data_IF_743837578811
#
_entry.id   IF_743837578811
#
_cell.length_a   1.000
_cell.length_b   1.000
_cell.length_c   1.000
_cell.angle_alpha   90.00
_cell.angle_beta   90.00
_cell.angle_gamma   90.00
#
_symmetry.space_group_name_H-M   'P 1'
#
loop_
_entity.id
_entity.type
_entity.pdbx_description
1 polymer ?
#
# COMPACT_ATOMS: atom_id res chain seq x y z
N UNK A 1 -0.15 -5.32 -17.42
CA UNK A 1 -1.53 -5.71 -17.65
C UNK A 1 -2.45 -5.14 -16.51
N UNK A 2 -2.91 -3.79 -17.33
CA UNK A 2 -4.24 -3.23 -16.25
C UNK A 2 -4.82 -3.88 -15.96
N UNK A 3 -4.85 -4.34 -14.43
CA UNK A 3 -6.36 -5.32 -14.01
C UNK A 3 -6.92 -4.33 -12.52
N UNK A 4 -8.25 -4.87 -12.27
CA UNK A 4 -9.26 -4.48 -10.92
C UNK A 4 -8.22 -5.06 -9.68
N UNK A 5 -8.11 -4.43 -8.67
CA UNK A 5 -8.02 -4.61 -7.48
C UNK A 5 -8.38 -6.16 -7.07
N UNK A 6 -9.42 -6.73 -7.03
CA UNK A 6 -10.71 -7.43 -6.83
C UNK A 6 -9.88 -8.85 -7.19
N UNK A 7 -9.80 -8.71 -8.51
CA UNK A 7 -9.48 -9.45 -9.48
C UNK A 7 -7.66 -10.42 -8.86
N UNK A 8 -6.71 -9.63 -8.43
CA UNK A 8 -5.63 -9.92 -7.85
C UNK A 8 -5.72 -10.45 -6.01
N UNK A 9 -6.60 -9.85 -5.33
CA UNK A 9 -6.28 -9.65 -4.53
C UNK A 9 -7.27 -10.99 -3.55
N UNK A 10 -8.47 -11.35 -4.44
CA UNK A 10 -8.91 -13.25 -4.48
C UNK A 10 -8.17 -13.94 -4.84
N UNK A 11 -7.51 -13.77 -5.59
CA UNK A 11 -6.46 -15.19 -6.14
C UNK A 11 -5.23 -15.19 -5.00
N UNK A 12 -5.06 -13.74 -4.44
CA UNK A 12 -3.59 -14.18 -3.66
C UNK A 12 -3.89 -14.78 -2.34
N UNK A 13 -5.36 -14.48 -1.91
CA UNK A 13 -5.98 -14.57 -0.72
C UNK A 13 -6.05 -16.61 -0.70
N UNK A 14 -6.84 -17.11 -1.83
CA UNK A 14 -6.77 -18.33 -2.04
C UNK A 14 -5.25 -19.15 -2.21
N UNK A 15 -4.23 -18.66 -2.85
CA UNK A 15 -3.22 -18.92 -2.80
C UNK A 15 -2.13 -18.80 -1.49
N UNK A 16 -2.64 -18.13 -0.86
CA UNK A 16 -1.99 -17.77 0.71
C UNK A 16 -0.75 -16.65 0.30
N UNK A 17 -1.03 -16.05 -0.46
CA UNK A 17 -0.24 -15.04 -0.92
C UNK A 17 -0.35 -13.35 -0.63
N UNK A 18 0.27 -12.52 -0.63
CA UNK A 18 -0.04 -11.15 -0.61
C UNK A 18 0.46 -10.44 -1.95
N UNK A 19 -0.13 -9.21 -2.57
CA UNK A 19 -0.27 -8.40 -3.82
C UNK A 19 0.79 -7.57 -2.74
N UNK A 20 2.20 -7.22 -3.24
CA UNK A 20 2.73 -6.09 -2.96
C UNK A 20 2.47 -4.60 -3.36
N UNK A 21 2.06 -3.33 -2.78
CA UNK A 21 1.38 -2.06 -3.19
C UNK A 21 2.71 -1.24 -2.85
N UNK A 22 3.21 -0.83 -3.97
CA UNK A 22 4.32 -0.06 -3.65
C UNK A 22 4.05 2.08 -4.04
N UNK A 23 4.21 2.72 -3.24
CA UNK A 23 4.12 3.68 -3.23
C UNK A 23 4.89 4.29 -4.47
N UNK A 24 4.48 5.40 -5.91
CA UNK A 24 5.00 5.47 -6.77
C UNK A 24 5.51 6.81 -7.15
N UNK A 25 6.07 7.58 -6.18
CA UNK A 25 5.56 9.43 -6.12
C UNK A 25 6.78 10.21 -7.59
N UNK A 26 7.44 9.21 -7.92
CA UNK A 26 8.41 9.27 -9.01
C UNK A 26 8.44 8.42 -10.19
N UNK A 27 9.02 8.71 -10.98
CA UNK A 27 9.24 7.75 -12.56
C UNK A 27 10.10 6.56 -12.23
N UNK A 28 11.68 6.83 -11.46
CA UNK A 28 12.50 6.01 -11.22
C UNK A 28 11.23 4.79 -10.17
N UNK A 29 10.61 5.16 -9.10
CA UNK A 29 9.98 4.04 -8.63
C UNK A 29 9.00 3.44 -9.73
N UNK A 30 8.21 4.07 -10.42
CA UNK A 30 7.19 2.95 -11.35
C UNK A 30 8.34 1.97 -12.12
N UNK A 31 9.13 2.75 -12.34
CA UNK A 31 10.62 1.47 -13.48
C UNK A 31 10.64 0.52 -12.35
N UNK A 32 11.19 0.82 -11.06
CA UNK A 32 11.93 0.12 -10.88
C UNK A 32 10.75 -1.42 -10.09
N UNK A 33 9.54 -0.48 -9.49
CA UNK A 33 8.58 -1.36 -9.10
C UNK A 33 7.96 -2.76 -10.32
N UNK A 34 7.78 -2.32 -11.68
CA UNK A 34 7.50 -2.80 -12.83
C UNK A 34 8.18 -3.91 -13.19
N UNK A 35 9.75 -3.62 -13.38
CA UNK A 35 10.93 -4.11 -13.55
C UNK A 35 10.88 -5.34 -12.70
N UNK A 36 10.65 -5.25 -11.24
CA UNK A 36 10.95 -6.30 -10.17
C UNK A 36 9.74 -7.38 -10.26
N UNK A 37 8.47 -6.40 -10.76
CA UNK A 37 7.43 -7.29 -11.09
C UNK A 37 7.48 -8.43 -11.85
N UNK A 38 7.94 -7.50 -13.17
CA UNK A 38 8.20 -8.85 -14.24
C UNK A 38 9.36 -10.03 -13.91
N UNK A 39 10.09 -9.31 -13.20
CA UNK A 39 11.56 -10.31 -13.22
C UNK A 39 11.13 -11.38 -12.33
N UNK A 40 10.12 -11.55 -11.30
CA UNK A 40 9.61 -12.23 -10.40
C UNK A 40 8.85 -13.01 -11.13
N UNK A 41 7.78 -12.56 -11.99
CA UNK A 41 6.61 -12.99 -12.84
C UNK A 41 5.66 -12.72 -11.59
N UNK A 42 5.01 -11.49 -10.89
CA UNK A 42 4.19 -11.58 -9.79
C UNK A 42 3.40 -10.17 -10.36
N UNK A 43 1.92 -10.40 -9.73
CA UNK A 43 1.53 -9.04 -10.07
C UNK A 43 2.05 -8.35 -8.75
N UNK A 44 1.36 -6.98 -9.13
CA UNK A 44 1.65 -5.65 -8.30
C UNK A 44 0.81 -4.82 -8.40
N UNK A 45 0.55 -3.88 -7.19
CA UNK A 45 -0.05 -2.97 -7.33
C UNK A 45 0.83 -1.36 -7.57
N UNK A 46 0.98 -0.41 -8.43
CA UNK A 46 1.18 0.85 -7.97
C UNK A 46 0.72 1.49 -7.33
N UNK A 47 0.78 2.27 -6.20
CA UNK A 47 -0.32 3.37 -5.68
C UNK A 47 0.31 4.95 -5.55
N UNK A 48 -0.31 6.03 -5.40
CA UNK A 48 -0.60 7.26 -5.25
C UNK A 48 -0.96 7.08 -3.89
N UNK A 49 -0.51 8.04 -2.81
CA UNK A 49 -0.52 8.34 -2.04
C UNK A 49 -1.07 10.05 -2.15
N UNK A 50 -2.51 10.09 -1.33
CA UNK A 50 -2.98 11.53 -1.65
C UNK A 50 -1.56 12.82 -1.10
N UNK A 51 -1.45 12.41 0.33
CA UNK A 51 0.00 13.05 0.89
C UNK A 51 0.99 13.44 -0.04
N UNK A 52 1.26 12.35 -0.82
CA UNK A 52 2.41 12.28 -2.12
C UNK A 52 2.22 13.52 -3.04
N UNK A 53 0.99 14.22 -3.06
CA UNK A 53 0.51 15.19 -3.77
C UNK A 53 1.50 16.79 -3.84
N UNK A 54 2.60 16.99 -2.54
CA UNK A 54 3.18 17.98 -2.30
C UNK A 54 4.47 17.48 -3.14
N UNK A 55 5.11 16.10 -3.44
CA UNK A 55 5.82 15.88 -4.44
C UNK A 55 5.57 15.65 -5.70
N UNK A 56 4.45 15.98 -6.32
CA UNK A 56 3.91 15.18 -7.58
C UNK A 56 2.41 14.68 -7.46
N UNK A 57 1.82 16.18 -8.26
CA UNK A 57 0.67 15.76 -8.19
C UNK A 57 -0.05 14.35 -9.00
N UNK A 58 -1.55 14.10 -8.65
CA UNK A 58 -2.07 13.09 -9.29
C UNK A 58 -2.50 12.96 -10.94
N UNK A 59 -2.16 13.77 -11.50
CA UNK A 59 -2.56 14.47 -12.58
C UNK A 59 -1.28 14.45 -13.79
N UNK A 60 0.03 14.55 -12.86
CA UNK A 60 1.09 14.42 -13.65
C UNK A 60 1.66 12.64 -13.42
N UNK A 61 1.49 12.75 -12.06
CA UNK A 61 2.18 11.03 -12.10
C UNK A 61 1.25 9.79 -12.93
N UNK A 62 -0.49 10.20 -12.43
CA UNK A 62 -1.51 8.80 -13.22
C UNK A 62 -1.19 8.35 -14.09
N UNK A 63 -1.28 9.52 -15.40
CA UNK A 63 -1.20 9.13 -16.36
C UNK A 63 0.17 8.31 -16.50
N UNK A 64 1.45 8.19 -16.10
CA UNK A 64 2.35 7.73 -16.41
C UNK A 64 2.05 6.19 -15.65
N UNK A 65 1.75 6.61 -14.41
CA UNK A 65 1.28 4.88 -13.51
C UNK A 65 0.62 4.28 -14.41
N UNK A 66 -0.56 4.21 -15.44
CA UNK A 66 -1.20 3.78 -15.97
C UNK A 66 -0.88 3.15 -17.20
N UNK A 67 0.03 4.16 -18.28
CA UNK A 67 0.81 3.83 -19.16
C UNK A 67 2.25 2.62 -19.30
N UNK A 68 2.54 2.29 -17.63
CA UNK A 68 3.53 1.30 -17.44
C UNK A 68 2.58 0.29 -17.28
N UNK A 69 1.61 0.17 -16.22
CA UNK A 69 0.99 -0.99 -15.88
C UNK A 69 0.04 -1.45 -17.52
N UNK A 70 -0.50 -0.51 -18.54
CA UNK A 70 -1.23 -1.65 -19.15
C UNK A 70 0.05 -2.07 -20.37
N UNK A 71 1.28 -1.41 -20.28
CA UNK A 71 2.23 -2.15 -21.37
C UNK A 71 2.82 -3.56 -20.41
N UNK A 72 2.55 -3.53 -18.97
CA UNK A 72 3.73 -4.52 -18.36
C UNK A 72 3.08 -5.91 -18.79
N UNK A 73 4.16 -7.15 -18.73
CA UNK A 73 3.53 -8.07 -18.98
C UNK A 73 3.07 -8.99 -17.71
N UNK A 74 3.23 -8.68 -16.44
CA UNK A 74 2.06 -9.14 -15.13
C UNK A 74 0.97 -8.36 -15.06
N UNK A 75 0.19 -8.87 -14.22
CA UNK A 75 -0.90 -8.23 -13.46
C UNK A 75 -0.49 -6.61 -12.61
N UNK A 76 -1.06 -5.64 -13.20
CA UNK A 76 -0.56 -4.15 -12.40
C UNK A 76 -1.92 -3.70 -12.03
N UNK A 77 -2.40 -3.09 -10.77
CA UNK A 77 -3.07 -2.06 -10.52
C UNK A 77 -2.88 -1.05 -10.46
N UNK A 78 -3.73 -0.35 -10.53
CA UNK A 78 -3.53 1.12 -10.25
C UNK A 78 -4.41 1.77 -9.45
N UNK A 79 -3.61 2.62 -8.13
CA UNK A 79 -4.65 2.54 -7.19
C UNK A 79 -4.16 3.92 -6.13
N UNK A 80 -5.44 4.51 -5.53
CA UNK A 80 -5.57 5.87 -5.23
C UNK A 80 -4.87 5.30 -3.82
N UNK A 81 -4.56 5.49 -2.72
CA UNK A 81 -3.86 5.52 -1.65
C UNK A 81 -4.20 6.32 -0.81
N UNK A 82 -4.20 6.67 0.68
CA UNK A 82 -5.41 7.23 1.34
C UNK A 82 -6.13 8.16 0.87
N UNK A 83 -6.91 7.89 -0.17
CA UNK A 83 -7.78 8.87 -0.64
C UNK A 83 -8.54 9.80 0.75
N UNK A 84 -8.46 11.25 1.30
CA UNK A 84 -8.71 11.58 2.39
C UNK A 84 -10.45 12.57 1.56
N UNK A 85 -9.87 13.22 0.24
CA UNK A 85 -11.27 14.26 -0.53
C UNK A 85 -11.85 13.70 -1.21
N UNK A 86 -12.99 14.09 -1.66
CA UNK A 86 -14.04 13.56 -2.41
C UNK A 86 -13.28 13.50 -3.62
N UNK A 87 -12.65 14.74 -4.14
CA UNK A 87 -12.02 15.71 -5.56
C UNK A 87 -11.37 14.82 -6.14
N UNK A 88 -10.29 14.44 -4.81
CA UNK A 88 -8.91 13.38 -5.07
C UNK A 88 -9.94 12.02 -5.76
N UNK A 89 -10.56 11.46 -5.29
CA UNK A 89 -10.87 9.97 -5.78
C UNK A 89 -11.87 10.05 -6.76
N UNK A 90 -12.42 10.83 -6.79
CA UNK A 90 -13.36 11.81 -8.29
C UNK A 90 -11.81 11.47 -9.35
N UNK A 91 -11.33 12.25 -9.06
CA UNK A 91 -9.94 12.36 -9.95
C UNK A 91 -9.55 11.45 -10.78
N UNK A 92 -8.83 10.64 -9.31
CA UNK A 92 -8.11 9.14 -9.66
C UNK A 92 -9.30 8.36 -10.69
N UNK A 93 -10.27 7.99 -10.37
CA UNK A 93 -11.36 7.32 -11.08
C UNK A 93 -11.49 8.09 -12.45
N UNK A 94 -11.68 9.29 -12.82
CA UNK A 94 -11.86 9.42 -13.75
C UNK A 94 -10.49 9.87 -14.79
N UNK A 95 -9.46 9.76 -14.09
CA UNK A 95 -8.02 9.27 -14.82
C UNK A 95 -7.69 7.63 -15.06
N UNK A 96 -8.89 6.82 -14.68
CA UNK A 96 -8.98 5.63 -15.24
C UNK A 96 -7.96 4.41 -14.32
N UNK A 97 -8.14 5.22 -12.76
CA UNK A 97 -7.23 4.13 -12.31
C UNK A 97 -8.76 2.74 -11.44
N UNK A 98 -7.97 1.70 -11.68
CA UNK A 98 -8.55 0.97 -11.11
C UNK A 98 -9.01 0.16 -9.80
N UNK A 99 -8.17 0.82 -8.78
CA UNK A 99 -9.44 1.10 -7.48
C UNK A 99 -8.90 2.58 -6.99
N UNK A 100 -9.59 2.56 -5.88
CA UNK A 100 -9.28 3.70 -5.10
C UNK A 100 -9.46 3.20 -3.61
N UNK A 101 -8.75 3.94 -2.53
CA UNK A 101 -9.11 4.18 -1.16
C UNK A 101 -9.64 5.33 -0.38
N UNK A 102 -10.64 4.81 0.16
CA UNK A 102 -11.18 6.01 1.40
C UNK A 102 -10.94 5.97 2.63
N UNK A 103 -10.12 6.94 3.37
CA UNK A 103 -9.71 7.21 4.27
C UNK A 103 -10.12 7.86 5.08
N UNK A 104 -11.00 7.16 5.49
CA UNK A 104 -12.11 7.99 6.58
C UNK A 104 -11.99 7.54 8.30
N UNK A 105 -10.86 6.50 8.61
CA UNK A 105 -10.57 6.01 9.95
C UNK A 105 -10.05 7.08 10.84
N UNK A 106 -10.12 8.20 10.40
CA UNK A 106 -9.75 9.28 11.59
C UNK A 106 -11.47 9.69 12.20
N UNK A 107 -12.50 9.60 11.40
CA UNK A 107 -14.10 9.71 11.88
C UNK A 107 -14.55 8.78 12.86
N UNK A 108 -15.70 9.57 13.15
CA UNK A 108 -16.35 9.28 14.14
C UNK A 108 -17.01 7.46 13.23
N UNK A 109 -17.50 6.20 14.13
CA UNK A 109 -17.46 5.06 12.99
C UNK A 109 -18.56 5.31 12.28
N UNK A 110 -19.92 5.63 12.39
CA UNK A 110 -21.04 5.98 11.36
C UNK A 110 -21.03 7.44 9.99
N UNK A 111 -20.09 7.77 10.57
CA UNK A 111 -19.68 8.52 9.36
C UNK A 111 -18.45 8.18 8.14
N UNK A 112 -17.76 7.61 8.91
CA UNK A 112 -16.85 6.78 7.97
C UNK A 112 -17.42 5.40 7.39
N UNK A 113 -18.65 5.05 7.89
CA UNK A 113 -19.53 3.93 7.19
C UNK A 113 -20.49 5.30 5.87
N UNK A 114 -20.45 6.43 6.06
CA UNK A 114 -21.82 7.01 5.29
C UNK A 114 -20.64 7.42 4.39
N UNK A 115 -19.59 7.84 4.44
CA UNK A 115 -18.65 8.44 3.44
C UNK A 115 -18.00 7.23 2.66
N UNK A 116 -17.42 5.94 2.99
CA UNK A 116 -17.28 4.72 2.11
C UNK A 116 -18.52 4.58 1.67
N UNK A 117 -19.62 4.37 2.16
CA UNK A 117 -21.04 4.00 1.13
C UNK A 117 -21.20 4.33 0.25
N UNK A 118 -21.02 6.40 0.34
CA UNK A 118 -20.89 7.23 -1.09
C UNK A 118 -19.94 6.47 -1.90
N UNK A 119 -18.89 6.07 -1.52
CA UNK A 119 -17.75 6.21 -2.70
C UNK A 119 -18.18 5.18 -3.21
N UNK A 120 -18.13 3.72 -2.72
CA UNK A 120 -18.50 2.46 -2.65
C UNK A 120 -19.66 2.49 -4.05
N UNK A 121 -20.63 3.14 -4.01
CA UNK A 121 -21.97 3.27 -5.31
C UNK A 121 -21.34 4.19 -6.17
N UNK A 122 -20.50 5.00 -5.77
CA UNK A 122 -19.74 5.29 -7.30
C UNK A 122 -19.29 4.66 -8.07
N UNK A 123 -17.86 4.05 -7.20
CA UNK A 123 -16.76 3.40 -7.66
C UNK A 123 -17.28 2.37 -8.28
N UNK A 124 -18.16 1.70 -7.83
CA UNK A 124 -18.47 0.16 -7.95
C UNK A 124 -19.73 0.19 -9.31
N UNK A 125 -20.03 1.47 -9.92
CA UNK A 125 -20.92 1.88 -10.98
C UNK A 125 -20.10 2.25 -11.82
N UNK A 126 -19.16 2.50 -11.97
CA UNK A 126 -17.64 2.66 -12.96
C UNK A 126 -17.02 1.36 -12.97
N UNK A 127 -16.94 -0.10 -11.80
CA UNK A 127 -15.99 -0.79 -12.31
C UNK A 127 -14.84 -1.15 -11.30
N UNK A 128 -14.90 0.12 -10.64
CA UNK A 128 -13.67 0.70 -9.94
C UNK A 128 -13.48 -0.27 -8.25
N UNK A 129 -12.66 -1.00 -7.63
CA UNK A 129 -12.63 -1.31 -6.69
C UNK A 129 -12.88 -0.65 -5.48
N UNK A 130 -13.02 -0.44 -4.22
CA UNK A 130 -12.95 -0.04 -3.15
C UNK A 130 -12.19 -0.10 -1.91
N UNK A 131 -11.31 0.27 -1.23
CA UNK A 131 -10.97 -0.72 0.12
C UNK A 131 -11.20 1.08 1.14
N UNK A 132 -11.22 0.52 2.04
CA UNK A 132 -11.65 1.08 3.61
C UNK A 132 -10.83 0.93 4.91
N UNK A 133 -10.55 1.73 5.43
CA UNK A 133 -9.73 1.22 6.87
C UNK A 133 -10.64 1.63 8.12
N UNK A 134 -10.61 0.85 9.22
CA UNK A 134 -10.95 0.87 10.08
C UNK A 134 -9.59 0.57 11.64
N UNK A 135 -9.64 1.09 12.23
CA UNK A 135 -8.65 1.48 13.34
C UNK A 135 -7.92 2.39 13.19
N UNK A 136 -6.58 2.64 13.76
CA UNK A 136 -5.49 3.63 13.92
C UNK A 136 -4.02 3.19 13.55
N UNK A 137 -3.99 3.18 12.30
CA UNK A 137 -2.55 2.69 11.82
C UNK A 137 -1.47 4.44 12.27
N UNK A 138 -0.60 4.07 13.00
CA UNK A 138 0.30 4.68 13.67
C UNK A 138 1.13 5.18 12.50
N UNK A 139 1.93 6.85 12.81
CA UNK A 139 2.74 7.60 11.83
C UNK A 139 3.88 7.56 12.49
N UNK A 140 5.02 7.13 11.86
CA UNK A 140 6.60 7.52 12.36
C UNK A 140 6.74 9.17 12.01
N UNK A 141 7.69 9.79 12.99
CA UNK A 141 8.28 11.03 12.34
C UNK A 141 9.44 11.27 11.39
N UNK A 142 9.59 9.77 10.84
CA UNK A 142 10.55 9.33 10.11
C UNK A 142 9.87 8.42 9.28
N UNK A 143 10.13 9.20 7.16
CA UNK A 143 9.28 8.40 6.56
C UNK A 143 7.90 8.26 6.50
N UNK A 144 7.15 8.64 7.67
CA UNK A 144 5.96 8.23 7.42
C UNK A 144 4.74 9.07 6.45
N UNK A 145 5.38 9.80 5.08
CA UNK A 145 4.68 10.74 4.78
C UNK A 145 3.13 10.07 3.49
N UNK A 146 2.31 9.51 4.40
CA UNK A 146 1.44 8.34 3.48
C UNK A 146 0.93 9.31 3.91
N UNK A 147 -0.11 10.48 4.67
CA UNK A 147 -1.32 11.42 4.85
C UNK A 147 -1.72 11.46 6.40
N UNK A 148 -0.80 11.38 7.29
CA UNK A 148 -1.26 11.36 8.92
C UNK A 148 -0.06 12.29 9.33
N UNK A 149 -0.54 13.29 10.40
CA UNK A 149 0.43 13.90 10.99
C UNK A 149 1.02 12.88 11.87
N UNK A 150 2.32 12.80 12.23
CA UNK A 150 3.30 11.80 13.20
C UNK A 150 2.32 11.74 14.30
N UNK A 151 2.29 10.69 15.23
CA UNK A 151 1.30 10.31 16.21
C UNK A 151 2.78 10.71 17.62
N UNK A 152 2.48 11.23 18.51
CA UNK A 152 2.84 11.05 19.84
C UNK A 152 3.51 9.69 19.92
N UNK A 153 4.39 9.28 20.75
CA UNK A 153 5.02 8.49 21.56
C UNK A 153 4.06 7.34 22.34
N UNK A 154 2.82 7.21 22.27
CA UNK A 154 1.57 6.30 22.81
C UNK A 154 1.29 5.13 22.03
N UNK A 155 2.66 4.67 21.03
CA UNK A 155 2.52 3.49 20.82
C UNK A 155 2.04 2.27 21.55
N UNK A 156 1.12 1.69 21.60
CA UNK A 156 0.73 0.68 22.62
C UNK A 156 -0.37 0.69 23.11
N UNK A 157 -1.51 1.43 22.97
CA UNK A 157 -2.80 1.16 23.80
C UNK A 157 -3.46 0.18 22.66
N UNK A 158 -4.23 -0.87 23.24
CA UNK A 158 -4.87 -1.98 22.28
C UNK A 158 -6.24 -1.02 21.58
N UNK A 159 -6.59 -0.32 22.14
CA UNK A 159 -7.93 0.67 21.86
C UNK A 159 -7.96 1.11 20.61
N UNK A 160 -7.26 1.45 19.96
CA UNK A 160 -6.89 1.56 18.53
C UNK A 160 -6.78 0.26 17.82
N UNK A 161 -6.78 -0.79 18.12
CA UNK A 161 -6.81 -1.51 17.20
C UNK A 161 -7.87 -2.06 16.37
N UNK A 162 -8.75 -2.64 15.31
CA UNK A 162 -9.73 -2.66 15.11
C UNK A 162 -10.13 -4.02 15.68
N UNK A 163 -11.52 -3.39 15.72
CA UNK A 163 -12.72 -4.69 16.50
C UNK A 163 -13.15 -5.27 15.05
N UNK A 164 -13.05 -6.84 16.01
CA UNK A 164 -13.42 -7.84 14.69
C UNK A 164 -15.37 -7.50 14.60
N UNK A 165 -16.15 -7.66 15.47
CA UNK A 165 -17.30 -6.70 15.03
C UNK A 165 -17.63 -5.95 14.46
N UNK A 166 -16.98 -4.79 14.73
CA UNK A 166 -16.88 -3.47 14.15
C UNK A 166 -16.43 -3.78 12.51
N UNK A 167 -16.03 -4.40 12.18
CA UNK A 167 -15.20 -4.57 11.38
C UNK A 167 -15.72 -5.40 10.48
N UNK A 168 -17.16 -6.46 11.00
CA UNK A 168 -17.89 -7.35 10.45
C UNK A 168 -19.38 -6.34 10.09
N UNK A 169 -19.51 -5.42 10.43
CA UNK A 169 -20.80 -4.13 10.81
C UNK A 169 -20.22 -3.46 9.60
N UNK A 170 -19.11 -2.59 9.55
CA UNK A 170 -18.53 -2.16 8.86
C UNK A 170 -18.81 -2.68 7.22
N UNK A 171 -18.15 -3.49 7.15
CA UNK A 171 -18.12 -4.43 5.80
C UNK A 171 -19.28 -5.05 5.33
N UNK A 172 -20.32 -5.32 6.13
CA UNK A 172 -21.67 -4.99 5.89
C UNK A 172 -22.73 -4.30 5.74
N UNK A 173 -22.33 -3.06 6.00
CA UNK A 173 -23.01 -2.09 5.97
C UNK A 173 -22.37 -1.15 4.76
N UNK A 174 -21.07 -1.40 4.08
CA UNK A 174 -20.41 -0.54 3.14
C UNK A 174 -20.60 -1.37 1.81
N UNK A 175 -20.10 -2.85 1.71
CA UNK A 175 -19.73 -3.46 0.75
C UNK A 175 -18.39 -2.90 -0.06
N UNK A 176 -17.37 -2.44 0.74
CA UNK A 176 -16.18 -2.57 0.54
C UNK A 176 -15.35 -3.41 -0.24
N UNK A 177 -14.05 -3.93 -1.14
CA UNK A 177 -13.99 -4.84 -1.55
C UNK A 177 -12.69 -5.47 -0.69
N UNK A 178 -12.20 -4.54 -0.33
CA UNK A 178 -10.94 -4.96 0.98
C UNK A 178 -10.85 -3.98 1.98
N UNK A 179 -10.25 -4.47 3.13
CA UNK A 179 -10.03 -3.25 4.65
C UNK A 179 -8.94 -3.61 5.04
N UNK A 180 -8.15 -2.53 5.12
CA UNK A 180 -7.36 -1.91 5.91
C UNK A 180 -7.64 -2.24 7.52
N UNK A 181 -6.37 -2.84 8.35
CA UNK A 181 -6.51 -3.04 9.38
C UNK A 181 -5.63 -2.53 10.32
N UNK A 182 -6.18 -2.18 11.63
CA UNK A 182 -4.64 -1.81 12.83
C UNK A 182 -4.79 -3.26 13.98
N UNK A 183 -3.59 -3.60 13.67
CA UNK A 183 -3.07 -4.72 14.01
C UNK A 183 -1.69 -4.44 15.14
N UNK A 184 -0.86 -3.10 14.85
CA UNK A 184 0.21 -2.90 15.30
C UNK A 184 1.59 -2.68 14.46
N UNK A 185 0.68 -2.22 13.16
CA UNK A 185 1.77 -1.91 12.02
C UNK A 185 1.61 -0.32 12.48
N UNK A 186 3.01 0.00 11.59
CA UNK A 186 2.75 2.12 11.42
C UNK A 186 3.83 1.99 10.33
N UNK A 187 3.11 3.55 9.34
CA UNK A 187 3.85 4.21 8.51
C UNK A 187 5.13 4.51 8.94
N UNK A 188 6.09 4.30 7.95
CA UNK A 188 7.63 4.70 8.57
C UNK A 188 8.59 4.22 9.03
N UNK A 189 9.30 4.62 9.56
CA UNK A 189 10.85 4.04 10.15
C UNK A 189 10.12 3.47 11.41
N UNK A 190 10.60 1.92 11.18
CA UNK A 190 10.17 1.76 13.07
C UNK A 190 11.23 2.16 13.99
N UNK A 191 11.36 2.54 15.03
CA UNK A 191 12.36 2.91 16.32
C UNK A 191 12.27 1.86 17.14
N UNK A 192 11.15 1.24 17.10
CA UNK A 192 11.50 -0.40 17.95
C UNK A 192 10.36 -1.28 17.10
N UNK A 193 10.75 -2.69 17.75
CA UNK A 193 9.96 -3.76 17.14
C UNK A 193 8.63 -3.63 16.83
N UNK A 194 7.97 -3.46 16.09
CA UNK A 194 6.62 -3.50 16.18
C UNK A 194 5.53 -5.30 16.83
N UNK A 195 5.21 -4.73 17.87
CA UNK A 195 3.98 -5.68 18.42
C UNK A 195 2.80 -5.73 17.84
N UNK A 196 2.95 -6.73 17.16
CA UNK A 196 1.64 -7.46 15.72
C UNK A 196 0.78 -8.64 16.75
N UNK A 197 -0.54 -7.92 16.48
CA UNK A 197 -1.61 -9.13 17.33
C UNK A 197 -2.28 -9.39 16.21
N UNK A 198 -1.34 -10.51 15.42
CA UNK A 198 -1.67 -11.40 14.22
C UNK A 198 -2.57 -12.53 14.65
N UNK A 199 -3.06 -12.62 15.92
CA UNK A 199 -4.50 -13.81 16.30
C UNK A 199 -5.63 -12.69 15.94
N UNK A 200 -5.42 -11.02 16.33
CA UNK A 200 -6.51 -10.39 15.35
C UNK A 200 -6.62 -10.52 14.04
N UNK A 201 -6.25 -10.24 13.79
CA UNK A 201 -6.04 -10.46 11.86
C UNK A 201 -6.70 -11.76 11.55
N UNK A 202 -6.66 -12.76 11.90
CA UNK A 202 -7.36 -14.17 11.70
C UNK A 202 -8.79 -13.71 11.98
N UNK A 203 -9.26 -13.32 12.98
CA UNK A 203 -10.45 -13.05 14.27
C UNK A 203 -11.24 -12.04 13.11
N UNK A 204 -10.74 -11.12 12.49
CA UNK A 204 -11.38 -10.13 11.72
C UNK A 204 -11.71 -10.74 10.41
N UNK A 205 -10.81 -11.57 9.68
CA UNK A 205 -10.87 -12.02 8.33
C UNK A 205 -11.93 -13.18 8.60
N UNK A 206 -12.22 -14.31 9.78
CA UNK A 206 -13.26 -14.46 10.23
C UNK A 206 -14.34 -14.24 10.14
N UNK A 207 -14.61 -12.83 10.51
CA UNK A 207 -15.89 -12.45 10.30
C UNK A 207 -16.76 -11.50 9.02
N UNK A 208 -15.30 -10.75 8.40
CA UNK A 208 -15.85 -10.57 7.29
C UNK A 208 -15.16 -10.66 5.97
N UNK A 209 -14.93 -12.30 5.95
CA UNK A 209 -14.89 -13.00 4.79
C UNK A 209 -13.81 -11.89 3.58
N UNK A 210 -14.00 -11.15 3.38
CA UNK A 210 -12.66 -10.14 2.26
C UNK A 210 -11.13 -9.95 2.80
N UNK A 211 -10.89 -9.95 1.34
CA UNK A 211 -9.07 -9.65 1.22
C UNK A 211 -9.10 -8.32 3.05
N UNK A 212 -7.78 -9.09 3.55
CA UNK A 212 -6.93 -7.71 4.55
C UNK A 212 -6.30 -7.40 4.07
N UNK A 213 -6.10 -5.99 4.42
CA UNK A 213 -5.11 -5.20 3.89
C UNK A 213 -3.94 -5.05 5.33
N UNK A 214 -2.27 -4.81 4.90
CA UNK A 214 -1.78 -4.28 6.09
C UNK A 214 -1.37 -3.04 5.30
N UNK A 215 -1.39 -1.76 6.10
CA UNK A 215 -0.71 -0.59 5.85
C UNK A 215 0.47 -0.73 7.02
N UNK A 216 1.43 0.05 6.75
CA UNK A 216 2.85 0.47 7.43
C UNK A 216 3.47 -0.98 7.36
N UNK A 217 3.30 -1.65 6.18
CA UNK A 217 4.27 -2.85 6.15
C UNK A 217 5.65 -3.06 6.19
N UNK A 218 6.35 -1.55 5.89
CA UNK A 218 7.86 -1.66 5.64
C UNK A 218 8.46 -1.60 6.72
N UNK A 219 9.44 -2.71 6.64
CA UNK A 219 10.55 -3.47 8.06
C UNK A 219 9.47 -4.02 8.89
N UNK A 220 8.84 -4.98 8.99
CA UNK A 220 8.23 -5.91 9.41
C UNK A 220 8.81 -7.35 9.10
N UNK A 221 9.26 -8.07 10.24
CA UNK A 221 9.98 -9.39 9.77
C UNK A 221 9.32 -10.31 8.91
N UNK A 222 9.86 -11.09 8.28
CA UNK A 222 9.45 -11.82 6.81
C UNK A 222 8.69 -13.31 7.63
N UNK A 223 8.91 -13.59 8.75
CA UNK A 223 7.94 -14.61 9.25
C UNK A 223 6.73 -13.92 9.86
N UNK A 224 6.75 -12.45 10.13
CA UNK A 224 5.47 -11.80 10.52
C UNK A 224 4.65 -11.67 9.23
N UNK A 225 5.51 -11.48 8.11
CA UNK A 225 4.50 -11.43 6.75
C UNK A 225 3.97 -12.65 6.37
N UNK A 226 4.58 -13.42 6.79
CA UNK A 226 3.76 -14.98 6.22
C UNK A 226 2.95 -14.97 7.47
N UNK A 227 2.84 -15.21 8.82
CA UNK A 227 1.90 -15.40 9.64
C UNK A 227 0.54 -14.25 9.33
N UNK A 228 1.00 -13.40 8.67
CA UNK A 228 -0.08 -12.25 8.63
C UNK A 228 -0.96 -12.60 7.27
N UNK A 229 -0.31 -13.11 5.91
CA UNK A 229 -0.94 -13.72 5.24
C UNK A 229 -1.55 -14.96 5.63
N UNK A 230 -1.01 -15.53 5.98
CA UNK A 230 -1.85 -16.84 6.67
C UNK A 230 -3.58 -16.73 6.91
N UNK A 231 -3.68 -15.77 8.02
CA UNK A 231 -4.49 -15.55 8.76
C UNK A 231 -5.32 -14.49 7.96
N UNK A 232 -5.10 -13.74 6.39
CA UNK A 232 -6.16 -13.26 6.26
C UNK A 232 -5.30 -11.86 5.53
N UNK A 233 -4.11 -11.60 5.50
CA UNK A 233 -3.32 -9.56 4.40
C UNK A 233 -3.19 -10.84 3.32
N UNK A 234 -4.20 -9.55 2.17
CA UNK A 234 -4.04 -9.93 1.27
C UNK A 234 -3.04 -9.02 -0.23
N UNK A 235 -3.32 -7.75 0.89
CA UNK A 235 -2.53 -6.57 0.33
C UNK A 235 -1.66 -6.01 1.07
N UNK A 236 -0.04 -5.88 0.95
CA UNK A 236 0.73 -5.46 1.84
C UNK A 236 1.15 -3.79 1.20
N UNK A 237 0.74 -2.76 1.88
CA UNK A 237 1.55 -1.17 1.43
C UNK A 237 3.10 -1.23 1.94
N UNK A 238 3.99 -1.13 1.14
CA UNK A 238 5.57 -0.66 1.06
C UNK A 238 6.33 -0.05 0.32
N UNK A 239 6.51 0.85 1.52
CA UNK A 239 7.42 2.25 0.80
C UNK A 239 8.79 2.73 1.12
N UNK A 240 8.74 2.33 2.75
CA UNK A 240 9.71 3.34 3.25
C UNK A 240 11.18 2.70 3.40
N UNK A 241 11.33 1.25 3.31
CA UNK A 241 12.52 0.98 3.51
C UNK A 241 13.12 0.24 1.83
N UNK A 242 12.20 0.09 0.91
CA UNK A 242 12.41 0.60 -0.91
C UNK A 242 13.28 2.33 -0.75
N UNK A 243 12.75 2.75 -0.41
CA UNK A 243 12.99 4.24 -0.57
C UNK A 243 14.72 4.47 0.36
N UNK A 244 14.77 3.99 1.15
CA UNK A 244 15.89 4.06 1.81
C UNK A 244 17.27 3.14 1.12
N UNK A 245 16.42 2.07 0.45
CA UNK A 245 17.17 1.47 0.38
C UNK A 245 17.56 1.91 -1.79
N UNK A 246 17.18 2.48 -2.33
CA UNK A 246 17.50 3.30 -2.90
C UNK A 246 18.48 4.82 -2.92
N UNK A 247 18.44 4.99 -1.85
CA UNK A 247 19.08 6.24 -1.25
C UNK A 247 20.38 5.45 -0.75
N UNK A 248 20.31 4.25 0.23
CA UNK A 248 21.69 3.73 0.37
C UNK A 248 22.60 3.24 -0.78
N UNK A 249 21.52 2.86 -1.75
CA UNK A 249 22.75 2.51 -2.96
C UNK A 249 23.43 3.83 -3.69
N UNK A 250 22.74 4.76 -3.52
CA UNK A 250 23.02 5.87 -4.38
C UNK A 250 24.67 6.80 -3.32
N UNK A 251 24.08 6.66 -1.86
CA UNK A 251 25.04 7.05 -0.85
C UNK A 251 26.28 6.45 -1.14
N UNK A 252 26.21 5.35 -1.26
CA UNK A 252 27.34 4.49 -1.13
C UNK A 252 28.29 4.36 -2.73
N UNK A 253 27.17 4.47 -3.86
CA UNK A 253 27.90 5.09 -5.09
C UNK A 253 28.79 6.13 -5.26
N UNK A 254 28.39 7.61 -4.79
CA UNK A 254 28.65 8.83 -4.49
C UNK A 254 30.11 8.65 -3.56
N UNK A 255 30.35 8.15 -2.48
CA UNK A 255 31.55 7.51 -1.91
C UNK A 255 32.74 7.18 -2.42
N UNK A 256 32.46 6.77 -3.18
CA UNK A 256 33.67 6.15 -4.45
C UNK A 256 34.65 7.01 -4.40
N UNK A 257 35.46 7.25 -4.07
CA UNK A 257 36.56 8.04 -4.77
C UNK A 257 37.06 8.17 -5.84
N UNK A 258 37.45 9.36 -6.66
CA UNK A 258 37.56 9.91 -8.01
C UNK A 258 36.97 9.59 -8.81
N UNK A 259 36.23 9.71 -8.69
CA UNK A 259 34.57 9.50 -10.39
C UNK A 259 34.38 10.66 -10.20
N UNK A 260 33.78 10.80 -12.43
CA UNK A 260 33.10 12.07 -12.40
C UNK A 260 31.36 11.43 -12.08
N UNK A 261 30.45 12.15 -11.55
CA UNK A 261 29.02 11.54 -11.66
C UNK A 261 28.31 12.78 -12.25
N UNK A 262 27.73 11.82 -12.95
CA UNK A 262 26.83 11.85 -14.01
C UNK A 262 25.20 11.78 -13.25
N UNK A 263 24.15 12.57 -13.30
CA UNK A 263 23.05 12.47 -12.63
C UNK A 263 21.96 11.80 -13.03
N UNK A 264 22.39 10.86 -14.51
CA UNK A 264 21.43 10.05 -15.05
C UNK A 264 22.23 8.37 -14.42
N UNK A 265 23.60 8.35 -14.22
CA UNK A 265 24.05 7.23 -13.31
C UNK A 265 23.99 7.11 -11.85
N UNK A 266 23.81 7.97 -11.40
CA UNK A 266 22.74 8.51 -9.75
C UNK A 266 21.66 7.68 -9.42
N UNK A 267 20.61 8.53 -10.68
CA UNK A 267 19.42 7.78 -11.02
C UNK A 267 19.07 6.50 -11.33
N UNK A 268 20.01 6.08 -12.38
CA UNK A 268 20.13 4.77 -12.46
C UNK A 268 20.87 3.41 -11.30
N UNK A 269 21.66 3.90 -10.61
CA UNK A 269 22.16 3.33 -9.23
C UNK A 269 21.02 3.17 -8.11
N UNK A 270 20.17 4.80 -7.75
CA UNK A 270 18.67 4.10 -7.08
C UNK A 270 17.74 3.44 -7.72
N UNK A 271 17.72 4.11 -8.59
CA UNK A 271 16.54 2.93 -9.00
C UNK A 271 17.02 1.31 -9.06
N UNK A 272 18.49 1.07 -9.67
CA UNK A 272 18.56 -0.47 -9.31
C UNK A 272 18.48 -0.91 -7.49
N UNK A 273 18.80 -0.04 -6.47
CA UNK A 273 18.80 -0.36 -5.27
C UNK A 273 17.16 -0.65 -4.96
N UNK A 274 16.35 0.22 -5.43
CA UNK A 274 14.86 0.40 -5.13
C UNK A 274 14.41 -1.10 -5.85
N UNK A 275 14.80 -1.03 -7.02
CA UNK A 275 14.34 -2.74 -7.44
C UNK A 275 14.57 -4.19 -6.65
N UNK A 276 15.77 -4.05 -6.25
CA UNK A 276 16.13 -5.21 -6.07
C UNK A 276 15.40 -6.04 -4.56
N UNK A 277 15.22 -4.10 -3.64
CA UNK A 277 14.55 -4.71 -2.17
C UNK A 277 13.04 -4.89 -2.90
N UNK A 278 12.38 -4.17 -3.65
CA UNK A 278 10.94 -4.41 -4.45
C UNK A 278 10.75 -6.33 -4.49
N UNK A 279 12.26 -6.26 -5.29
CA UNK A 279 12.16 -7.78 -5.76
C UNK A 279 11.94 -8.78 -4.58
N UNK A 280 12.80 -8.27 -3.69
CA UNK A 280 12.94 -9.38 -2.18
C UNK A 280 12.01 -9.37 -1.60
N UNK A 281 10.97 -8.26 -1.33
CA UNK A 281 9.32 -8.18 -0.79
C UNK A 281 8.62 -9.17 -1.20
N UNK A 282 8.49 -9.05 -3.00
CA UNK A 282 7.69 -9.56 -3.84
C UNK A 282 7.58 -11.27 -3.67
N UNK A 283 9.25 -11.52 -3.18
CA UNK A 283 9.00 -13.11 -3.00
C UNK A 283 8.82 -13.41 -1.35
N UNK A 284 8.96 -12.41 -0.65
CA UNK A 284 8.46 -13.35 0.60
C UNK A 284 7.37 -13.21 1.03
N UNK A 285 5.95 -12.08 0.21
CA UNK A 285 5.07 -11.80 0.10
C UNK A 285 4.60 -13.22 -0.60
N UNK A 286 4.44 -13.92 -1.58
CA UNK A 286 4.69 -14.73 -2.49
C UNK A 286 4.90 -16.32 -1.79
N UNK A 287 5.66 -16.35 -0.86
CA UNK A 287 6.39 -17.03 -0.07
C UNK A 287 7.31 -18.04 -0.76
N UNK A 288 8.33 -17.50 -1.38
CA UNK A 288 9.83 -17.95 -2.08
C UNK A 288 10.85 -17.08 -1.41
#
# INVERSE_FOLDING_TARGET
>A
MLVGLQEVLVKARAEKQAIAAFNVPNLEMIRAAIQAAEEVNMPVILQHAEGHGSLISLEEIGPIMLQYAKRSKVPVVVHLDHGKSFEMIMQAMKLGFTSVMIDASDLPFEENIARTKEIVKIAHSLGVSVEAELGHVFTSSLGGGEGRAPDDDQIGETDIYTDPNQAKDFVDATAVDCLAVAFGTGHGVYFKEPKLDLDRVKKIYDEVKIPLVMHGGSGVEASDYRTAIEKGIAKINYYTYANQAGAAALRDYLKADNQDYFLEDCIEVATKGLREDYMEALKIFNGK
#
